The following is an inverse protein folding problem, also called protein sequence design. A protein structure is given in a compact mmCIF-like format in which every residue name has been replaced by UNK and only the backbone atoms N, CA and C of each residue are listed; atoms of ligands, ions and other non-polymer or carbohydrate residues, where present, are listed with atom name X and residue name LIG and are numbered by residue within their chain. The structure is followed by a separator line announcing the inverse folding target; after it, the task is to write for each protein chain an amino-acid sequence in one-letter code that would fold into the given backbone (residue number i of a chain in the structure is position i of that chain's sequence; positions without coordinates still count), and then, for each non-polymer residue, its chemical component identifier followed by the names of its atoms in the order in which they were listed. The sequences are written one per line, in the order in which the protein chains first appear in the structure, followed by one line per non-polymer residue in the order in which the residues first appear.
data_IF_392650264724
#
_entry.id   IF_392650264724
#
_cell.length_a   1.000
_cell.length_b   1.000
_cell.length_c   1.000
_cell.angle_alpha   90.00
_cell.angle_beta   90.00
_cell.angle_gamma   90.00
#
_symmetry.space_group_name_H-M   'P 1'
#
loop_
_entity.id
_entity.type
_entity.pdbx_description
1 polymer ?
#
# COMPACT_ATOMS: atom_id res chain seq x y z
N UNK A 1 -0.69 -11.48 4.48
CA UNK A 1 -1.71 -11.44 5.57
C UNK A 1 -1.38 -11.37 6.85
N UNK A 2 -1.78 -10.43 7.88
CA UNK A 2 -1.62 -10.75 9.46
C UNK A 2 -3.13 -10.90 9.96
N UNK A 3 -2.78 -11.59 10.59
CA UNK A 3 -4.14 -11.97 11.56
C UNK A 3 -4.91 -10.70 11.72
N UNK A 4 -4.06 -9.70 12.59
CA UNK A 4 -4.23 -8.54 12.97
C UNK A 4 -4.09 -7.54 12.80
N UNK A 5 -4.66 -6.10 11.94
CA UNK A 5 -4.28 -4.95 11.29
C UNK A 5 -3.05 -4.42 11.83
N UNK A 6 -1.85 -4.53 11.39
CA UNK A 6 -1.30 -3.54 11.51
C UNK A 6 -1.21 -1.82 11.27
N UNK A 7 -2.23 -1.39 10.99
CA UNK A 7 -2.53 0.08 10.72
C UNK A 7 -4.28 0.44 11.92
N UNK A 8 -4.00 1.77 12.80
CA UNK A 8 -4.99 2.23 12.92
C UNK A 8 -6.41 2.40 12.75
N UNK A 9 -7.55 2.01 13.02
CA UNK A 9 -8.68 2.22 12.39
C UNK A 9 -9.19 3.37 11.20
N UNK A 10 -8.52 4.47 11.73
CA UNK A 10 -8.40 5.92 11.32
C UNK A 10 -7.24 5.97 9.86
N UNK A 11 -7.20 4.90 9.51
CA UNK A 11 -5.83 5.09 8.49
C UNK A 11 -6.67 5.94 6.83
N UNK A 12 -6.25 7.04 6.43
CA UNK A 12 -6.30 7.31 5.12
C UNK A 12 -5.50 6.90 4.01
N UNK A 13 -6.75 5.88 3.07
CA UNK A 13 -6.04 5.38 2.20
C UNK A 13 -6.16 5.89 0.63
N UNK A 14 -4.93 6.25 -0.05
CA UNK A 14 -5.25 6.81 -1.07
C UNK A 14 -4.92 6.05 -2.46
N UNK A 15 -5.85 5.66 -3.45
CA UNK A 15 -5.99 5.10 -4.69
C UNK A 15 -5.25 5.93 -6.05
N UNK A 16 -4.07 5.76 -6.36
CA UNK A 16 -4.20 5.96 -7.62
C UNK A 16 -4.94 4.94 -9.05
N UNK A 17 -5.61 5.60 -9.77
CA UNK A 17 -5.59 4.95 -10.89
C UNK A 17 -5.39 5.28 -12.51
N UNK A 18 -6.15 4.21 -13.50
CA UNK A 18 -5.67 4.79 -14.60
C UNK A 18 -6.23 5.49 -15.14
N UNK A 19 -6.45 6.32 -15.77
CA UNK A 19 -7.22 7.03 -16.98
C UNK A 19 -7.45 6.04 -18.03
N UNK A 20 -8.57 6.21 -17.84
CA UNK A 20 -9.86 5.34 -19.39
C UNK A 20 -10.19 6.80 -20.13
N UNK A 21 -9.36 6.19 -21.39
CA UNK A 21 -9.05 7.18 -22.53
C UNK A 21 -10.13 8.63 -23.19
N UNK A 22 -11.62 7.63 -22.42
CA UNK A 22 -12.92 8.28 -22.92
C UNK A 22 -13.56 9.07 -22.49
N UNK A 23 -13.29 9.19 -20.87
CA UNK A 23 -13.52 9.98 -19.49
C UNK A 23 -13.06 10.55 -19.18
N UNK A 24 -13.34 11.81 -18.27
CA UNK A 24 -12.96 13.20 -17.32
C UNK A 24 -12.60 12.42 -16.51
N UNK A 25 -11.38 13.14 -15.92
CA UNK A 25 -10.39 12.61 -14.69
C UNK A 25 -11.90 12.56 -13.46
N UNK A 26 -12.46 13.70 -13.03
CA UNK A 26 -13.39 13.37 -11.70
C UNK A 26 -14.56 11.47 -12.46
N UNK A 27 -15.00 11.85 -13.92
CA UNK A 27 -15.73 10.48 -13.90
C UNK A 27 -15.05 9.66 -13.88
N UNK A 28 -14.14 9.53 -14.24
CA UNK A 28 -12.61 8.01 -14.03
C UNK A 28 -13.04 7.91 -12.31
N UNK A 29 -12.79 8.74 -11.50
CA UNK A 29 -12.89 9.13 -10.08
C UNK A 29 -14.34 8.36 -9.27
N UNK A 30 -15.02 9.04 -10.26
CA UNK A 30 -16.24 8.17 -9.97
C UNK A 30 -17.20 7.33 -9.83
N UNK A 31 -16.29 6.18 -11.21
CA UNK A 31 -16.67 5.13 -11.69
C UNK A 31 -15.81 4.22 -10.47
N UNK A 32 -14.73 4.39 -10.49
CA UNK A 32 -13.66 3.23 -9.67
C UNK A 32 -14.39 3.87 -8.05
N UNK A 33 -14.84 4.70 -7.63
CA UNK A 33 -16.15 5.22 -6.23
C UNK A 33 -16.88 4.42 -5.98
N UNK A 34 -17.83 4.58 -7.41
CA UNK A 34 -18.82 3.31 -7.48
C UNK A 34 -18.53 1.89 -7.75
N UNK A 35 -17.13 1.43 -8.48
CA UNK A 35 -16.76 0.23 -8.03
C UNK A 35 -16.72 -0.73 -6.52
N UNK A 36 -15.69 0.59 -5.76
CA UNK A 36 -15.26 -0.06 -4.41
C UNK A 36 -16.21 -0.28 -3.68
N UNK A 37 -17.52 0.85 -3.92
CA UNK A 37 -18.97 0.71 -3.16
C UNK A 37 -19.43 -0.67 -3.72
N UNK A 38 -19.70 -0.86 -4.83
CA UNK A 38 -20.52 -2.55 -5.17
C UNK A 38 -19.23 -3.48 -4.62
N UNK A 39 -17.81 -3.44 -4.77
CA UNK A 39 -16.95 -4.44 -3.98
C UNK A 39 -17.05 -4.31 -2.48
N UNK A 40 -17.65 -3.83 -1.88
CA UNK A 40 -17.53 -3.66 -0.45
C UNK A 40 -16.18 -3.31 0.60
N UNK A 41 -15.88 -2.25 -0.22
CA UNK A 41 -14.33 -1.66 0.09
C UNK A 41 -15.03 0.27 0.98
N UNK A 42 -15.02 -0.10 2.17
CA UNK A 42 -14.93 1.48 2.76
C UNK A 42 -13.90 2.16 2.73
N UNK A 43 -12.29 1.30 2.96
CA UNK A 43 -11.32 2.12 3.60
C UNK A 43 -10.46 2.66 2.23
N UNK A 44 -10.96 3.22 1.60
CA UNK A 44 -10.35 4.13 0.06
C UNK A 44 -10.77 5.14 0.86
N UNK A 45 -10.44 6.60 1.22
CA UNK A 45 -10.61 7.69 1.77
C UNK A 45 -10.23 8.52 0.28
N UNK A 46 -9.83 8.17 -0.55
CA UNK A 46 -9.61 9.29 -1.93
C UNK A 46 -8.68 8.59 -3.15
N UNK A 47 -9.67 8.34 -4.03
CA UNK A 47 -8.91 8.23 -5.09
C UNK A 47 -8.53 9.36 -5.95
N UNK A 48 -7.45 9.14 -7.02
CA UNK A 48 -6.81 10.21 -7.96
C UNK A 48 -6.44 9.75 -9.20
N UNK A 49 -7.19 10.35 -10.16
CA UNK A 49 -6.70 9.60 -11.22
C UNK A 49 -4.88 10.34 -11.75
N UNK A 50 -4.89 9.65 -12.94
CA UNK A 50 -3.23 9.72 -12.98
C UNK A 50 -3.49 11.44 -14.10
N UNK A 51 -4.38 12.11 -14.89
CA UNK A 51 -4.53 13.09 -15.34
C UNK A 51 -4.79 14.15 -13.98
N UNK A 52 -5.17 13.63 -12.87
CA UNK A 52 -5.44 14.67 -11.57
C UNK A 52 -3.74 14.61 -11.24
N UNK A 53 -3.35 13.69 -10.91
CA UNK A 53 -1.80 13.45 -10.01
C UNK A 53 -1.23 14.49 -11.10
N UNK A 54 -0.93 14.36 -12.80
CA UNK A 54 -0.07 15.36 -13.32
C UNK A 54 -0.33 16.56 -13.93
N UNK A 55 -1.48 16.98 -13.29
CA UNK A 55 -2.01 18.70 -13.38
C UNK A 55 -1.89 19.68 -12.19
N UNK A 56 -2.55 18.83 -11.29
CA UNK A 56 -2.56 19.58 -9.88
C UNK A 56 -1.47 18.96 -8.59
N UNK A 57 -0.89 17.93 -8.78
CA UNK A 57 0.44 17.39 -7.65
C UNK A 57 1.72 17.51 -8.51
N UNK A 58 1.83 18.47 -9.78
CA UNK A 58 3.37 18.71 -10.34
C UNK A 58 3.60 19.97 -8.73
N UNK A 59 3.50 21.00 -8.52
CA UNK A 59 4.34 21.56 -7.28
C UNK A 59 4.78 20.78 -6.06
N UNK A 60 5.82 21.11 -5.59
CA UNK A 60 6.73 20.61 -4.42
C UNK A 60 5.58 20.54 -3.32
N UNK A 61 4.40 21.08 -2.75
CA UNK A 61 4.17 21.56 -1.62
C UNK A 61 2.75 20.38 -1.80
N UNK A 62 2.59 20.76 -3.02
CA UNK A 62 1.16 19.91 -3.00
C UNK A 62 1.42 18.17 -2.51
N UNK A 63 2.42 17.77 -3.26
CA UNK A 63 2.76 16.23 -2.90
C UNK A 63 3.07 16.12 -1.81
N UNK A 64 3.51 17.06 -0.76
CA UNK A 64 4.02 17.18 0.58
C UNK A 64 2.09 16.93 1.27
N UNK A 65 1.68 17.81 0.83
CA UNK A 65 0.27 17.77 1.45
C UNK A 65 -0.14 16.46 1.39
N UNK A 66 -0.20 16.14 0.22
CA UNK A 66 -0.83 14.83 -0.05
C UNK A 66 0.30 13.82 0.90
N UNK A 67 1.21 13.39 0.75
CA UNK A 67 1.93 12.54 1.72
C UNK A 67 1.76 12.55 3.49
N UNK A 68 1.34 13.65 3.79
CA UNK A 68 1.62 14.14 5.11
C UNK A 68 -0.09 13.37 5.30
N UNK A 69 -0.83 13.66 4.51
CA UNK A 69 -2.30 13.73 4.72
C UNK A 69 -2.80 11.55 4.64
N UNK A 70 -2.35 10.57 4.00
CA UNK A 70 -2.45 10.07 3.69
C UNK A 70 -1.42 8.78 4.32
N UNK A 71 -1.95 7.74 4.92
CA UNK A 71 -0.97 7.04 5.09
C UNK A 71 -0.94 5.84 4.74
N UNK A 72 -1.55 5.23 3.55
CA UNK A 72 -1.27 4.56 2.56
C UNK A 72 -1.65 4.55 0.74
N UNK A 73 -0.46 4.50 0.70
CA UNK A 73 -0.98 4.89 -1.48
C UNK A 73 -0.73 3.77 -2.01
N UNK A 74 -2.40 3.24 -2.39
CA UNK A 74 -2.24 1.83 -3.59
C UNK A 74 -2.17 2.91 -4.95
N UNK A 75 -1.51 1.63 -5.65
CA UNK A 75 -1.50 2.14 -7.07
C UNK A 75 -1.93 1.13 -8.05
N UNK A 76 -3.09 0.75 -8.86
CA UNK A 76 -2.96 0.71 -10.46
C UNK A 76 -1.36 -0.24 -10.52
N UNK A 77 -1.14 -1.55 -10.83
CA UNK A 77 0.13 -2.33 -11.38
C UNK A 77 0.11 -1.30 -12.83
N UNK A 78 -1.03 -1.32 -13.88
CA UNK A 78 -0.25 -0.30 -14.70
C UNK A 78 0.03 1.29 -15.02
N UNK A 79 -0.30 1.97 -13.94
CA UNK A 79 0.43 3.17 -13.37
C UNK A 79 1.99 3.06 -13.24
N UNK A 80 1.94 1.95 -12.20
CA UNK A 80 2.90 1.61 -11.04
C UNK A 80 4.38 2.48 -11.84
N UNK A 81 4.94 2.25 -12.86
CA UNK A 81 6.07 2.66 -13.92
C UNK A 81 5.95 4.07 -14.25
N UNK A 82 5.04 4.57 -14.44
CA UNK A 82 4.92 6.31 -14.26
C UNK A 82 4.92 6.85 -12.73
N UNK A 83 4.08 6.22 -12.21
CA UNK A 83 4.79 6.99 -10.81
C UNK A 83 5.76 7.75 -10.35
N UNK A 84 6.51 7.38 -10.29
CA UNK A 84 8.16 7.85 -9.81
C UNK A 84 8.34 9.25 -10.46
N UNK A 85 7.89 9.26 -12.08
CA UNK A 85 8.68 10.45 -12.42
C UNK A 85 7.51 11.85 -11.88
N UNK A 86 6.03 11.33 -11.49
CA UNK A 86 5.57 12.38 -10.84
C UNK A 86 5.37 12.72 -9.71
N UNK A 87 5.72 11.66 -9.13
CA UNK A 87 5.53 11.63 -7.19
C UNK A 87 6.95 12.02 -6.88
N UNK A 88 8.12 11.83 -7.37
CA UNK A 88 9.31 11.81 -6.97
C UNK A 88 9.92 11.01 -6.09
N UNK A 89 11.08 11.50 -5.49
CA UNK A 89 11.85 10.37 -4.72
C UNK A 89 11.79 10.42 -3.54
N UNK A 90 10.39 11.49 -2.73
CA UNK A 90 10.65 11.75 -1.02
C UNK A 90 8.93 10.73 -1.31
N UNK A 91 7.97 10.63 -1.99
CA UNK A 91 7.10 9.84 -1.94
C UNK A 91 7.04 8.07 -1.94
N UNK A 92 8.49 8.32 -2.79
CA UNK A 92 8.63 6.61 -2.93
C UNK A 92 9.76 6.04 -1.82
N UNK A 93 9.90 7.11 -0.63
CA UNK A 93 10.55 6.87 0.49
C UNK A 93 9.45 6.30 1.71
N UNK A 94 8.28 6.80 0.93
CA UNK A 94 6.98 6.29 1.78
C UNK A 94 6.68 4.88 1.16
N UNK A 95 6.05 3.66 1.91
CA UNK A 95 5.95 2.71 1.29
C UNK A 95 4.59 2.52 0.36
N UNK A 96 4.82 2.27 -0.98
CA UNK A 96 3.60 2.10 -2.13
C UNK A 96 3.45 1.32 -2.73
N UNK A 97 2.27 0.28 -2.12
CA UNK A 97 1.98 -0.80 -2.64
C UNK A 97 0.90 -0.34 -4.66
N UNK A 98 1.27 -1.57 -5.22
CA UNK A 98 0.48 -1.88 -6.11
C UNK A 98 -0.45 -2.74 -5.59
N UNK A 99 -1.99 -2.27 -7.03
CA UNK A 99 -2.86 -3.07 -6.44
C UNK A 99 -3.28 -3.14 -7.85
N UNK A 100 -3.83 -4.95 -7.99
CA UNK A 100 -4.33 -5.24 -9.62
C UNK A 100 -5.83 -4.93 -9.59
N UNK A 101 -6.27 -3.31 -10.13
CA UNK A 101 -7.43 -3.38 -9.97
C UNK A 101 -8.45 -4.04 -11.04
N UNK A 102 -8.01 -5.14 -12.01
CA UNK A 102 -8.22 -5.64 -12.90
C UNK A 102 -8.81 -6.65 -12.08
N UNK A 103 -8.43 -7.48 -11.10
CA UNK A 103 -8.78 -8.78 -10.43
C UNK A 103 -9.78 -9.33 -10.13
N UNK A 104 -10.77 -9.76 -10.40
CA UNK A 104 -11.96 -10.32 -10.18
C UNK A 104 -12.63 -10.60 -8.96
N UNK A 105 -11.54 -10.76 -8.06
CA UNK A 105 -11.12 -10.20 -6.27
C UNK A 105 -10.83 -9.57 -5.68
N UNK A 106 -11.26 -8.13 -6.52
CA UNK A 106 -10.67 -6.78 -5.77
C UNK A 106 -10.70 -6.42 -4.32
N UNK A 107 -11.85 -6.86 -3.39
CA UNK A 107 -11.71 -6.90 -1.81
C UNK A 107 -10.82 -7.23 -1.29
N UNK A 108 -10.72 -8.95 -1.58
CA UNK A 108 -9.46 -9.76 -0.92
C UNK A 108 -8.46 -8.65 -1.63
N UNK A 109 -7.98 -8.82 -2.42
CA UNK A 109 -6.84 -8.03 -2.58
C UNK A 109 -6.31 -6.62 -1.62
N UNK A 110 -7.71 -5.44 -1.67
CA UNK A 110 -7.68 -4.65 -1.34
C UNK A 110 -7.05 -4.93 0.50
N UNK A 111 -8.38 -5.72 1.00
CA UNK A 111 -8.09 -6.33 2.24
C UNK A 111 -7.03 -6.82 3.18
N UNK A 112 -5.95 -7.85 1.99
CA UNK A 112 -4.86 -8.28 2.17
C UNK A 112 -3.29 -7.07 2.30
N UNK A 113 -4.02 -6.06 1.52
CA UNK A 113 -2.77 -4.72 1.28
C UNK A 113 -3.04 -3.68 2.46
N UNK A 114 -4.56 -3.56 2.99
CA UNK A 114 -4.63 -2.65 3.80
C UNK A 114 -4.06 -3.51 5.26
N UNK A 115 -4.72 -4.71 5.55
CA UNK A 115 -4.35 -5.55 6.58
C UNK A 115 -2.81 -5.85 6.62
N UNK A 116 -2.46 -6.10 5.99
CA UNK A 116 -0.91 -7.12 5.63
C UNK A 116 -0.04 -5.71 5.62
N UNK A 117 1.41 -6.21 5.87
CA UNK A 117 2.42 -5.81 5.40
C UNK A 117 3.48 -6.36 4.36
N UNK A 118 3.96 -5.31 3.40
CA UNK A 118 4.71 -5.34 2.73
C UNK A 118 6.20 -5.21 3.14
N UNK A 119 6.75 -6.67 3.08
CA UNK A 119 8.44 -6.23 2.92
C UNK A 119 9.18 -6.10 1.55
N UNK A 120 9.58 -4.73 1.47
CA UNK A 120 10.04 -4.56 0.03
C UNK A 120 11.38 -5.16 0.26
N UNK A 121 11.72 -6.69 -0.34
CA UNK A 121 12.91 -7.24 -0.48
C UNK A 121 13.70 -6.33 -1.98
N UNK A 122 14.33 -5.81 -1.69
CA UNK A 122 15.48 -4.99 -2.26
C UNK A 122 16.79 -5.32 -2.71
N UNK A 123 17.49 -5.94 -3.59
CA UNK A 123 18.82 -6.25 -3.76
C UNK A 123 19.64 -5.31 -3.26
N UNK A 124 19.35 -4.72 -2.55
CA UNK A 124 20.51 -3.19 -2.05
C UNK A 124 20.68 -3.66 -0.27
N UNK A 125 21.15 -4.81 0.38
CA UNK A 125 21.99 -5.27 1.29
C UNK A 125 21.03 -6.61 2.02
N UNK A 126 21.30 -7.04 2.93
CA UNK A 126 21.17 -7.76 3.78
C UNK A 126 19.84 -7.71 4.79
N UNK A 127 19.70 -6.61 5.08
CA UNK A 127 18.44 -5.96 5.67
C UNK A 127 17.16 -5.68 5.53
N UNK A 128 16.08 -6.00 5.96
CA UNK A 128 15.24 -5.42 5.46
C UNK A 128 14.03 -5.36 6.93
N UNK A 129 12.95 -4.14 6.65
CA UNK A 129 12.21 -3.58 7.55
C UNK A 129 10.65 -3.92 7.14
N UNK A 130 10.11 -4.46 8.16
CA UNK A 130 8.48 -4.78 8.37
C UNK A 130 8.33 -3.86 9.24
N UNK A 131 6.89 -3.38 8.99
CA UNK A 131 5.77 -2.80 10.47
C UNK A 131 5.06 -4.17 10.62
N UNK A 132 4.90 -4.64 12.21
CA UNK A 132 4.23 -5.72 12.07
C UNK A 132 2.76 -5.36 13.19
N UNK A 133 2.96 -4.08 13.65
CA UNK A 133 1.87 -3.87 14.46
C UNK A 133 2.30 -1.92 14.84
N UNK A 134 0.96 -1.69 15.71
CA UNK A 134 1.44 -0.72 16.38
C UNK A 134 1.34 -0.13 17.89
N UNK A 135 1.84 0.51 18.40
CA UNK A 135 2.03 0.53 20.31
C UNK A 135 0.59 0.12 20.96
N UNK A 136 -0.34 0.81 20.60
CA UNK A 136 -1.99 0.29 20.87
C UNK A 136 -2.46 -0.84 20.55
N UNK A 137 -1.80 -1.86 20.35
CA UNK A 137 -1.94 -3.19 20.08
C UNK A 137 -1.84 -3.87 21.47
N UNK A 138 -2.51 -5.19 21.48
CA UNK A 138 -1.81 -6.53 22.82
C UNK A 138 -0.42 -6.86 22.66
N UNK A 139 -0.22 -7.37 23.60
CA UNK A 139 1.27 -7.53 23.45
C UNK A 139 0.77 -8.89 22.35
N UNK A 140 -0.25 -10.12 22.72
CA UNK A 140 -0.38 -10.95 22.28
C UNK A 140 -0.67 -11.37 20.62
N UNK A 141 -1.42 -10.21 20.23
CA UNK A 141 -1.97 -9.73 18.94
C UNK A 141 -0.73 -9.42 18.18
N UNK A 142 0.13 -8.86 18.88
CA UNK A 142 1.66 -8.62 18.24
C UNK A 142 2.12 -9.97 18.10
N UNK A 143 2.39 -10.68 18.99
CA UNK A 143 2.89 -12.06 18.66
C UNK A 143 2.62 -13.08 18.11
N UNK A 144 1.25 -12.94 17.74
CA UNK A 144 0.56 -13.74 16.62
C UNK A 144 0.92 -13.04 15.32
N UNK A 145 0.79 -11.80 15.52
CA UNK A 145 1.63 -11.19 13.76
C UNK A 145 2.81 -11.58 13.60
N UNK A 146 3.93 -11.17 14.43
CA UNK A 146 5.34 -11.70 15.08
C UNK A 146 5.28 -13.08 13.67
N UNK A 147 4.72 -14.17 14.47
CA UNK A 147 4.88 -15.63 14.21
C UNK A 147 4.39 -15.61 12.63
N UNK A 148 3.04 -15.18 12.24
CA UNK A 148 2.66 -15.49 11.08
C UNK A 148 3.69 -14.51 10.13
N UNK A 149 3.97 -13.61 10.25
CA UNK A 149 4.87 -12.47 9.63
C UNK A 149 6.12 -13.76 9.23
N UNK A 150 6.85 -14.21 10.01
CA UNK A 150 8.11 -15.26 9.83
C UNK A 150 7.68 -16.12 9.09
N UNK A 151 6.50 -16.95 9.19
CA UNK A 151 5.97 -18.31 8.50
C UNK A 151 6.16 -17.52 6.90
N UNK A 152 5.48 -16.53 6.76
CA UNK A 152 5.32 -16.07 5.62
C UNK A 152 6.48 -15.76 4.55
N UNK A 153 7.34 -14.83 5.29
CA UNK A 153 8.91 -14.54 5.10
C UNK A 153 9.86 -16.49 4.72
N UNK A 154 9.15 -17.50 5.76
CA UNK A 154 10.09 -18.64 5.31
C UNK A 154 9.94 -18.99 4.24
N UNK A 155 8.37 -18.79 3.31
CA UNK A 155 7.93 -19.46 2.70
C UNK A 155 8.37 -18.72 1.08
N UNK A 156 8.75 -17.30 1.07
CA UNK A 156 8.87 -16.45 0.00
C UNK A 156 10.66 -15.97 -0.27
N UNK A 157 11.21 -16.13 0.50
CA UNK A 157 12.38 -16.24 1.12
C UNK A 157 13.17 -16.91 -0.01
N UNK A 158 13.94 -16.63 -1.06
CA UNK A 158 14.53 -17.98 -1.80
C UNK A 158 15.84 -18.50 -0.72
N UNK A 159 15.57 -19.71 -0.48
CA UNK A 159 16.39 -20.91 -0.02
C UNK A 159 15.91 -20.78 1.62
N UNK A 160 14.35 -20.49 1.82
CA UNK A 160 13.93 -20.45 3.10
C UNK A 160 14.56 -20.19 4.65
N UNK A 161 14.12 -20.46 5.39
CA UNK A 161 15.09 -20.27 6.92
C UNK A 161 16.72 -20.09 6.60
N UNK A 162 17.05 -20.67 6.13
CA UNK A 162 18.87 -20.85 5.44
C UNK A 162 19.26 -19.38 5.61
N UNK A 163 18.38 -18.43 4.61
CA UNK A 163 18.89 -17.02 4.41
C UNK A 163 18.66 -16.20 5.62
N UNK A 164 17.56 -16.45 6.48
CA UNK A 164 17.61 -15.38 8.00
C UNK A 164 19.00 -15.71 8.67
N UNK A 165 19.54 -14.87 8.69
CA UNK A 165 20.29 -14.36 10.21
C UNK A 165 19.93 -14.11 11.24
N UNK A 166 19.43 -13.17 11.27
CA UNK A 166 19.02 -12.22 12.31
C UNK A 166 17.43 -11.76 12.46
N UNK A 167 16.96 -11.99 13.01
CA UNK A 167 15.49 -11.33 13.25
C UNK A 167 15.85 -10.14 14.22
N UNK A 168 15.50 -9.34 14.37
CA UNK A 168 15.58 -7.64 14.95
C UNK A 168 14.36 -7.02 15.26
N UNK A 169 13.88 -7.11 16.41
CA UNK A 169 12.57 -6.40 16.52
C UNK A 169 12.77 -4.99 17.04
N UNK A 170 12.42 -3.61 16.81
CA UNK A 170 12.84 -2.65 16.89
C UNK A 170 10.77 -1.90 17.05
N UNK A 171 11.18 -0.91 18.28
CA UNK A 171 9.93 -0.01 18.08
C UNK A 171 10.46 1.44 16.95
#
# INVERSE_FOLDING_TARGET
PLPHGARPDGAEVCLFTRDEPDLSAEQTENMYKKLLIRSGVTSVSQIISYKTLRKEYKPFEAKRRLLNRFDLFLSDDRIRRLLPSHLGKHFYRSKNLSVNLKASNLAKELHKHIQGTVLPVTNKGCCYTARIGHTGMKADEILENVIAAAEVIAKKLPKNWKNVKILHLKT
#
